data_IF_812691156228
#
_entry.id   IF_812691156228
#
_cell.length_a   1.000
_cell.length_b   1.000
_cell.length_c   1.000
_cell.angle_alpha   90.00
_cell.angle_beta   90.00
_cell.angle_gamma   90.00
#
_symmetry.space_group_name_H-M   'P 1'
#
loop_
_entity.id
_entity.type
_entity.pdbx_description
1 polymer ?
#
# COMPACT_ATOMS: atom_id res chain seq x y z
N UNK A 1 2.93 15.57 -1.87
CA UNK A 1 2.99 14.14 -2.47
C UNK A 1 3.71 13.09 -1.74
N UNK A 2 3.10 12.02 -1.32
CA UNK A 2 3.95 10.89 -0.54
C UNK A 2 5.14 10.27 -1.05
N UNK A 3 5.91 9.30 -0.48
CA UNK A 3 7.25 8.73 -1.53
C UNK A 3 6.68 8.10 -2.17
N UNK A 4 5.62 7.24 -2.54
CA UNK A 4 5.49 6.39 -3.68
C UNK A 4 3.72 6.89 -4.55
N UNK A 5 3.76 8.08 -4.68
CA UNK A 5 3.15 9.20 -5.34
C UNK A 5 3.02 8.25 -6.71
N UNK A 6 2.18 7.92 -7.62
CA UNK A 6 2.06 7.51 -8.76
C UNK A 6 2.97 6.47 -8.73
N UNK A 7 3.13 5.47 -7.78
CA UNK A 7 3.38 3.96 -8.20
C UNK A 7 2.33 2.64 -8.19
N UNK A 8 2.51 2.00 -8.86
CA UNK A 8 1.62 0.81 -8.72
C UNK A 8 2.52 -0.25 -7.15
N UNK A 9 1.66 -0.78 -6.74
CA UNK A 9 2.03 -1.95 -5.44
C UNK A 9 1.49 -2.82 -5.66
N UNK A 10 1.73 -4.36 -5.82
CA UNK A 10 1.03 -5.43 -5.73
C UNK A 10 1.41 -5.70 -4.02
N UNK A 11 0.32 -6.11 -3.25
CA UNK A 11 -0.25 -6.60 -1.98
C UNK A 11 -0.35 -7.95 -1.42
N UNK A 12 0.15 -8.74 -1.65
CA UNK A 12 -0.55 -10.58 -1.00
C UNK A 12 -0.54 -10.90 0.02
N UNK A 13 -1.77 -11.50 0.92
CA UNK A 13 -2.39 -11.82 1.74
C UNK A 13 -2.68 -10.23 2.29
N UNK A 14 -3.48 -9.23 1.86
CA UNK A 14 -3.97 -8.08 1.88
C UNK A 14 -5.31 -8.04 2.70
N UNK A 15 -6.11 -9.21 3.23
CA UNK A 15 -7.09 -9.47 3.89
C UNK A 15 -7.03 -9.53 5.41
N UNK A 16 -5.56 -9.55 6.13
CA UNK A 16 -5.78 -9.09 7.14
C UNK A 16 -3.99 -8.77 8.35
N UNK A 17 -3.92 -8.58 9.13
CA UNK A 17 -2.42 -8.39 9.69
C UNK A 17 -1.21 -7.47 9.10
N UNK A 18 0.06 -8.21 8.89
CA UNK A 18 0.75 -7.86 8.35
C UNK A 18 0.62 -6.82 7.00
N UNK A 19 -0.17 -7.46 6.11
CA UNK A 19 -0.46 -7.42 4.80
C UNK A 19 -1.34 -6.27 4.80
N UNK A 20 -2.80 -6.11 5.60
CA UNK A 20 -3.42 -5.26 5.33
C UNK A 20 -2.76 -3.53 6.03
N UNK A 21 -2.00 -3.86 6.77
CA UNK A 21 -1.27 -2.38 7.45
C UNK A 21 -0.50 -2.34 6.27
N UNK A 22 0.44 -2.73 5.39
CA UNK A 22 1.08 -2.74 4.47
C UNK A 22 0.55 -2.19 3.31
N UNK A 23 -0.66 -2.72 2.96
CA UNK A 23 -1.87 -1.94 2.01
C UNK A 23 -2.09 -0.63 2.32
N UNK A 24 -1.92 -0.32 3.65
CA UNK A 24 -3.07 0.98 3.94
C UNK A 24 -1.43 2.00 4.03
N UNK A 25 -0.69 1.78 4.40
CA UNK A 25 0.34 2.37 4.51
C UNK A 25 1.08 2.91 3.00
N UNK A 26 1.08 2.18 2.08
CA UNK A 26 1.31 1.94 0.65
C UNK A 26 0.53 3.33 0.36
N UNK A 27 -0.52 2.78 0.31
CA UNK A 27 -1.93 3.80 -0.35
C UNK A 27 -2.12 5.62 0.61
N UNK A 28 -1.66 5.19 2.01
CA UNK A 28 -1.21 6.87 2.12
C UNK A 28 -0.26 7.24 1.70
N UNK A 29 0.83 6.81 1.28
CA UNK A 29 1.89 7.05 0.84
C UNK A 29 1.70 8.08 -0.79
N UNK A 30 0.43 7.13 -1.66
CA UNK A 30 0.67 7.55 -2.75
C UNK A 30 0.48 6.30 -3.49
N UNK A 31 0.65 5.01 -3.75
CA UNK A 31 0.38 3.91 -4.52
C UNK A 31 -1.02 3.85 -4.86
N UNK A 32 -1.19 3.43 -5.96
CA UNK A 32 -2.14 2.46 -6.45
C UNK A 32 -1.62 1.01 -5.57
N UNK A 33 -2.41 0.73 -4.45
CA UNK A 33 -2.50 -0.83 -4.37
C UNK A 33 -3.62 -1.83 -4.56
#
# INVERSE_FOLDING_TARGET
>A
MGMLDGKVALVTGAGGGLGRTHALLLAQEGAAV
#
